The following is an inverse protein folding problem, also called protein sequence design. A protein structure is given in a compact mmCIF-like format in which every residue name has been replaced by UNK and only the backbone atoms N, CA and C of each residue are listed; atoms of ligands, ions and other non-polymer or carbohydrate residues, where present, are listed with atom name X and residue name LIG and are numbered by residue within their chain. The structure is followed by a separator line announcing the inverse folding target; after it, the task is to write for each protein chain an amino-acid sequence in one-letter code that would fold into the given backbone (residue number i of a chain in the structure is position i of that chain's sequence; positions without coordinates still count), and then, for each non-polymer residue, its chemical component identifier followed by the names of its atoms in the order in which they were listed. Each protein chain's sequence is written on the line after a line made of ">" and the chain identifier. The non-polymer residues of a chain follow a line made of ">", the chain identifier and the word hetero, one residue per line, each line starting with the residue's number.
data_IF_391925306470
#
_entry.id   IF_391925306470
#
_cell.length_a   1.000
_cell.length_b   1.000
_cell.length_c   1.000
_cell.angle_alpha   90.00
_cell.angle_beta   90.00
_cell.angle_gamma   90.00
#
_symmetry.space_group_name_H-M   'P 1'
#
loop_
_entity.id
_entity.type
_entity.pdbx_description
1 polymer ?
#
# COMPACT_ATOMS: atom_id res chain seq x y z
N UNK A 1 -1.59 24.98 -6.28
CA UNK A 1 -3.06 24.49 -6.42
C UNK A 1 -2.41 22.70 -6.81
N UNK A 2 -2.59 21.79 -6.16
CA UNK A 2 -2.52 20.48 -6.81
C UNK A 2 -3.33 19.78 -8.24
N UNK A 3 -2.76 19.05 -9.10
CA UNK A 3 -2.92 18.82 -10.18
C UNK A 3 -2.82 17.31 -9.82
N UNK A 4 -1.72 16.94 -9.58
CA UNK A 4 -1.85 15.36 -9.61
C UNK A 4 -1.69 14.80 -8.04
N UNK A 5 -2.66 13.95 -8.07
CA UNK A 5 -3.15 13.21 -6.35
C UNK A 5 -2.61 11.76 -7.10
N UNK A 6 -1.55 11.85 -5.69
CA UNK A 6 -0.78 10.24 -5.22
C UNK A 6 -1.92 9.27 -4.44
N UNK A 7 -2.03 8.39 -4.49
CA UNK A 7 -2.88 7.32 -3.07
C UNK A 7 -2.32 6.54 -2.93
N UNK A 8 -1.91 5.93 -1.84
CA UNK A 8 -1.78 4.82 -1.37
C UNK A 8 -2.79 3.37 -1.85
N UNK A 9 -2.67 2.33 -1.24
CA UNK A 9 -3.90 1.56 -1.92
C UNK A 9 -4.41 1.25 -0.02
N UNK A 10 -3.08 0.31 0.45
CA UNK A 10 -3.81 -0.06 1.56
C UNK A 10 -3.52 0.74 2.84
N UNK A 11 -4.86 0.62 3.51
CA UNK A 11 -5.34 1.62 5.13
C UNK A 11 -5.48 2.89 4.37
N UNK A 12 -5.76 3.57 3.03
CA UNK A 12 -5.69 4.62 2.56
C UNK A 12 -7.19 4.31 1.81
N UNK A 13 -7.24 4.23 0.55
CA UNK A 13 -8.25 3.37 -0.44
C UNK A 13 -9.30 2.16 0.28
N UNK A 14 -8.26 1.14 0.85
CA UNK A 14 -8.86 -0.37 0.87
C UNK A 14 -8.59 -0.30 2.73
N UNK A 15 -9.65 -1.30 3.46
CA UNK A 15 -8.81 -1.99 4.74
C UNK A 15 -8.89 -3.13 4.22
N UNK A 16 -7.08 -3.81 3.99
CA UNK A 16 -6.60 -5.14 3.29
C UNK A 16 -6.44 -6.21 4.77
N UNK A 17 -6.31 -5.45 5.71
CA UNK A 17 -5.93 -6.20 6.71
C UNK A 17 -6.53 -7.78 6.61
N UNK A 18 -8.11 -8.12 6.71
CA UNK A 18 -8.55 -9.53 6.98
C UNK A 18 -7.17 -10.46 6.23
N UNK A 19 -7.21 -9.86 4.68
CA UNK A 19 -6.84 -10.73 3.57
C UNK A 19 -5.33 -10.86 4.03
N UNK A 20 -4.59 -9.79 4.53
CA UNK A 20 -3.19 -9.92 4.48
C UNK A 20 -3.27 -11.23 5.86
N UNK A 21 -4.00 -10.44 6.88
CA UNK A 21 -3.86 -11.41 8.21
C UNK A 21 -3.96 -12.73 8.09
N UNK A 22 -5.13 -13.14 7.10
CA UNK A 22 -5.42 -14.38 6.81
C UNK A 22 -4.45 -15.11 5.99
N UNK A 23 -3.38 -14.60 5.26
CA UNK A 23 -2.73 -15.22 4.25
C UNK A 23 -1.24 -15.52 4.95
N UNK A 24 -0.94 -14.94 6.48
CA UNK A 24 0.42 -14.92 7.17
C UNK A 24 -0.61 -15.63 7.95
N UNK A 25 -1.92 -15.86 8.53
CA UNK A 25 -2.19 -17.51 9.29
C UNK A 25 -1.72 -18.62 8.59
N UNK A 26 -2.36 -18.84 7.28
CA UNK A 26 -2.28 -19.69 6.11
C UNK A 26 -0.47 -20.18 5.84
N UNK A 27 0.20 -19.14 5.65
CA UNK A 27 1.83 -19.21 5.79
C UNK A 27 2.44 -19.80 7.03
N UNK A 28 1.81 -19.88 8.26
CA UNK A 28 2.50 -20.15 9.74
C UNK A 28 2.22 -21.55 9.39
N UNK A 29 0.65 -21.83 9.29
CA UNK A 29 0.36 -23.32 9.21
C UNK A 29 1.16 -24.44 8.22
N UNK A 30 1.10 -23.61 7.40
CA UNK A 30 2.31 -24.69 6.05
C UNK A 30 3.55 -24.33 6.29
N UNK A 31 4.62 -23.47 7.29
CA UNK A 31 5.44 -23.93 8.03
C UNK A 31 5.60 -24.35 9.37
N UNK A 32 4.32 -25.02 9.68
CA UNK A 32 4.38 -25.53 11.14
C UNK A 32 4.83 -24.47 12.42
N UNK A 33 4.72 -23.45 12.12
CA UNK A 33 5.29 -22.21 12.95
C UNK A 33 3.99 -21.57 13.65
N UNK A 34 4.57 -20.96 15.12
CA UNK A 34 3.38 -21.03 15.56
C UNK A 34 3.01 -19.74 14.99
N UNK A 35 1.77 -18.84 15.06
CA UNK A 35 1.03 -17.63 14.45
C UNK A 35 1.02 -16.66 15.77
N UNK A 36 1.37 -15.44 15.50
CA UNK A 36 0.92 -14.65 16.70
C UNK A 36 -0.33 -13.97 16.70
N UNK A 37 -0.41 -13.60 17.56
CA UNK A 37 -1.42 -12.35 17.80
C UNK A 37 -2.26 -11.33 16.76
N UNK A 38 -3.53 -10.76 16.80
CA UNK A 38 -3.73 -9.72 15.72
C UNK A 38 -2.95 -8.77 15.40
N UNK A 39 -2.23 -8.33 16.86
CA UNK A 39 -2.07 -6.99 16.75
C UNK A 39 -0.21 -6.65 16.04
N UNK A 40 0.23 -8.10 16.51
CA UNK A 40 1.93 -8.45 15.34
C UNK A 40 1.23 -8.33 13.78
N UNK A 41 0.04 -9.20 13.19
CA UNK A 41 -0.56 -9.67 12.58
C UNK A 41 -1.12 -8.25 11.63
N UNK A 42 -1.91 -7.32 12.16
CA UNK A 42 -2.14 -6.23 11.54
C UNK A 42 -0.59 -5.30 11.17
N UNK A 43 -0.02 -4.99 11.47
CA UNK A 43 1.91 -5.13 11.51
C UNK A 43 2.58 -5.01 10.14
N UNK A 44 1.59 -6.13 9.81
CA UNK A 44 2.26 -6.55 8.32
C UNK A 44 1.47 -5.42 7.31
N UNK A 45 0.93 -4.93 7.47
CA UNK A 45 0.25 -4.01 6.37
C UNK A 45 0.83 -2.89 6.41
N UNK A 46 1.26 -2.63 4.63
CA UNK A 46 2.11 -1.69 5.02
C UNK A 46 3.77 -1.47 4.29
N UNK A 47 4.16 -2.66 5.35
CA UNK A 47 5.95 -2.43 5.37
C UNK A 47 6.18 -3.86 4.09
N UNK A 48 7.34 -3.70 4.16
CA UNK A 48 7.46 -5.03 2.88
C UNK A 48 7.46 -6.59 3.23
N UNK A 49 6.70 -7.09 3.36
CA UNK A 49 6.43 -8.77 3.53
C UNK A 49 7.90 -9.57 4.21
N UNK A 50 9.05 -9.28 3.23
CA UNK A 50 9.73 -10.18 3.23
C UNK A 50 10.45 -10.01 4.99
N UNK A 51 10.51 -8.21 4.82
CA UNK A 51 11.48 -8.24 6.24
C UNK A 51 10.71 -8.45 7.43
N UNK A 52 9.19 -8.01 7.11
CA UNK A 52 8.04 -8.45 8.60
C UNK A 52 8.57 -9.83 8.53
N UNK A 53 8.45 -10.76 7.88
CA UNK A 53 8.58 -12.02 8.26
C UNK A 53 10.26 -12.63 8.57
N UNK A 54 11.03 -12.35 8.21
CA UNK A 54 12.18 -12.33 8.55
C UNK A 54 12.35 -12.18 9.93
N UNK A 55 12.14 -10.89 10.32
CA UNK A 55 12.16 -9.98 11.83
C UNK A 55 11.29 -10.83 12.81
N UNK A 56 10.03 -10.93 12.12
CA UNK A 56 8.62 -11.72 13.03
C UNK A 56 8.66 -12.86 13.84
N UNK A 57 9.52 -13.72 12.95
CA UNK A 57 9.43 -15.25 12.81
C UNK A 57 10.97 -15.70 12.90
N UNK A 58 11.65 -14.40 13.09
CA UNK A 58 13.83 -15.00 13.12
C UNK A 58 13.63 -15.62 11.88
N UNK A 59 13.38 -15.80 10.61
CA UNK A 59 13.85 -16.83 9.80
C UNK A 59 14.87 -15.96 8.79
N UNK A 60 15.46 -17.02 8.61
CA UNK A 60 17.00 -17.23 7.69
C UNK A 60 16.18 -16.91 5.77
N UNK A 61 16.70 -16.07 5.12
CA UNK A 61 16.57 -15.74 3.75
C UNK A 61 15.55 -17.05 2.91
N UNK A 62 15.94 -17.85 3.09
CA UNK A 62 15.23 -19.37 2.24
C UNK A 62 14.10 -19.62 2.92
N UNK A 63 13.98 -19.26 4.23
CA UNK A 63 12.65 -19.71 5.07
C UNK A 63 11.79 -18.89 4.94
N UNK A 64 12.15 -17.45 4.60
CA UNK A 64 11.37 -16.41 4.65
C UNK A 64 10.50 -16.58 3.18
N UNK A 65 11.38 -16.56 2.14
CA UNK A 65 10.74 -16.74 1.16
C UNK A 65 10.37 -18.03 0.51
N UNK A 66 10.54 -19.79 1.06
CA UNK A 66 9.37 -20.11 1.49
C UNK A 66 7.78 -19.76 1.95
N UNK A 67 7.79 -18.94 3.42
CA UNK A 67 6.78 -18.10 3.90
C UNK A 67 6.16 -17.39 2.93
N UNK A 68 6.88 -16.59 2.18
CA UNK A 68 6.24 -15.32 0.86
C UNK A 68 5.67 -16.16 0.06
N UNK A 69 6.11 -17.61 -0.37
CA UNK A 69 5.14 -18.54 -1.35
C UNK A 69 4.53 -19.22 -0.71
N UNK A 70 4.08 -19.72 0.30
CA UNK A 70 2.54 -20.16 1.11
C UNK A 70 1.90 -18.50 0.99
N UNK A 71 2.25 -17.47 1.52
CA UNK A 71 1.59 -16.49 1.60
C UNK A 71 0.75 -15.91 0.10
N UNK A 72 1.50 -16.37 -0.89
CA UNK A 72 1.16 -15.48 -2.44
C UNK A 72 0.57 -16.85 -3.02
N UNK A 73 0.70 -18.08 -2.67
CA UNK A 73 -0.67 -18.86 -2.93
C UNK A 73 -1.93 -19.12 -2.48
N UNK A 74 -2.38 -18.39 -1.26
CA UNK A 74 -3.25 -17.92 -0.72
C UNK A 74 -3.74 -16.45 -1.12
N UNK A 75 -3.14 -15.34 -1.21
CA UNK A 75 -2.87 -14.02 -1.44
C UNK A 75 -3.80 -13.66 -2.91
N UNK A 76 -3.05 -14.31 -3.87
CA UNK A 76 -3.44 -14.27 -5.34
C UNK A 76 -4.46 -15.12 -6.24
N UNK A 77 -5.40 -15.41 -4.76
CA UNK A 77 -6.43 -16.39 -5.07
C UNK A 77 -8.03 -15.72 -4.22
N UNK A 78 -7.65 -15.84 -3.29
CA UNK A 78 -8.33 -15.47 -2.58
C UNK A 78 -8.30 -14.00 -1.50
N UNK A 79 -6.93 -13.64 -0.86
CA UNK A 79 -6.76 -13.16 0.54
C UNK A 79 -6.97 -11.65 -0.45
N UNK A 80 -6.71 -11.23 -1.65
CA UNK A 80 -6.44 -10.53 -2.35
C UNK A 80 -8.25 -9.81 -2.12
N UNK A 81 -9.21 -10.77 -2.01
CA UNK A 81 -10.32 -10.56 -2.13
C UNK A 81 -10.83 -10.29 -0.84
N UNK A 82 -10.16 -10.77 -0.12
CA UNK A 82 -11.18 -10.33 1.44
C UNK A 82 -10.42 -9.42 2.21
N UNK A 83 -10.78 -7.92 1.51
CA UNK A 83 -10.17 -7.08 0.95
C UNK A 83 -12.00 -5.63 1.48
N UNK A 84 -11.71 -4.53 1.91
CA UNK A 84 -13.23 -3.48 1.61
C UNK A 84 -12.54 -2.17 1.37
N UNK A 85 -13.28 -1.46 0.62
CA UNK A 85 -13.19 0.12 0.27
C UNK A 85 -13.43 0.93 0.92
N UNK A 86 -12.86 1.46 2.04
CA UNK A 86 -13.21 2.93 2.88
C UNK A 86 -14.20 3.50 2.94
N UNK A 87 -15.48 4.05 3.96
CA UNK A 87 -16.86 4.43 3.41
C UNK A 87 -16.22 5.91 3.07
N UNK A 88 -17.10 6.05 1.68
CA UNK A 88 -16.84 7.70 1.20
C UNK A 88 -15.72 7.78 -0.20
N UNK A 89 -14.56 6.57 -0.34
CA UNK A 89 -13.42 6.51 -0.98
C UNK A 89 -14.11 6.72 -2.60
N UNK A 90 -15.33 6.15 -2.83
CA UNK A 90 -16.20 5.99 -4.08
C UNK A 90 -16.19 7.53 -4.77
N UNK A 91 -16.85 8.19 -3.54
CA UNK A 91 -17.65 9.37 -3.85
C UNK A 91 -16.18 10.55 -4.10
N UNK A 92 -15.05 9.97 -2.92
CA UNK A 92 -13.65 11.09 -2.87
C UNK A 92 -13.30 10.88 -4.62
N UNK A 93 -13.23 9.92 -4.80
CA UNK A 93 -12.14 10.12 -6.09
C UNK A 93 -13.18 10.13 -7.25
N UNK A 94 -14.69 10.04 -7.48
CA UNK A 94 -14.82 10.85 -8.25
C UNK A 94 -15.30 12.43 -8.31
N UNK A 95 -15.55 12.89 -7.13
CA UNK A 95 -15.27 14.34 -6.42
C UNK A 95 -14.23 15.27 -6.98
N UNK A 96 -12.65 14.69 -6.67
CA UNK A 96 -11.21 14.71 -7.07
C UNK A 96 -11.10 14.58 -8.81
N UNK A 97 -11.73 13.43 -9.53
CA UNK A 97 -11.43 13.27 -10.81
C UNK A 97 -12.14 14.19 -11.39
N UNK A 98 -13.21 15.00 -11.07
CA UNK A 98 -13.96 15.89 -11.59
C UNK A 98 -13.99 17.37 -11.56
N UNK A 99 -12.73 17.17 -10.57
CA UNK A 99 -12.36 18.50 -10.31
C UNK A 99 -10.77 18.79 -11.69
N UNK A 100 -10.70 17.72 -12.51
CA UNK A 100 -9.63 17.88 -13.22
C UNK A 100 -8.26 17.47 -13.28
N UNK A 101 -8.38 16.70 -11.84
CA UNK A 101 -7.16 16.60 -11.74
C UNK A 101 -6.91 14.97 -12.03
N UNK A 102 -5.87 14.68 -11.99
CA UNK A 102 -5.01 13.85 -12.61
C UNK A 102 -4.67 12.54 -11.07
N UNK A 103 -4.97 11.34 -11.32
CA UNK A 103 -4.77 10.77 -10.38
C UNK A 103 -3.82 9.33 -10.21
N UNK A 104 -3.01 9.04 -9.71
CA UNK A 104 -2.19 7.73 -9.60
C UNK A 104 -2.55 6.75 -8.36
N UNK A 105 -2.23 6.06 -7.93
CA UNK A 105 -1.95 4.51 -7.68
C UNK A 105 -0.84 4.55 -7.46
N UNK A 106 0.26 4.85 -6.09
CA UNK A 106 1.24 4.30 -5.79
C UNK A 106 1.42 3.72 -4.64
N UNK A 107 1.56 2.60 -5.03
CA UNK A 107 1.23 1.67 -3.73
C UNK A 107 2.66 0.77 -3.61
N UNK A 108 3.36 0.22 -2.68
CA UNK A 108 4.31 -0.76 -2.28
C UNK A 108 3.80 -2.01 -2.36
N UNK A 109 2.40 -1.97 -2.44
CA UNK A 109 1.64 -3.19 -3.26
C UNK A 109 2.21 -3.76 -4.21
N UNK A 110 2.53 -5.19 -4.94
CA UNK A 110 2.24 -5.89 -6.73
C UNK A 110 1.74 -4.84 -7.31
N UNK A 111 2.08 -4.50 -8.25
CA UNK A 111 1.38 -3.99 -9.19
C UNK A 111 0.14 -4.58 -10.04
N UNK A 112 0.08 -5.86 -9.95
CA UNK A 112 -0.70 -7.11 -10.71
C UNK A 112 -1.64 -7.28 -9.81
N UNK A 113 -1.16 -7.37 -8.21
CA UNK A 113 -2.55 -7.54 -7.24
C UNK A 113 -3.36 -5.98 -6.98
N UNK A 114 -2.85 -5.18 -7.17
CA UNK A 114 -3.32 -3.77 -6.93
C UNK A 114 -3.91 -3.44 -8.32
N UNK A 115 -4.21 -3.54 -9.15
CA UNK A 115 -4.65 -3.57 -10.31
C UNK A 115 -6.25 -4.69 -10.54
N UNK A 116 -5.67 -5.54 -10.18
CA UNK A 116 -7.10 -6.85 -10.00
C UNK A 116 -7.97 -6.31 -8.57
N UNK A 117 -7.13 -5.46 -7.18
CA UNK A 117 -8.05 -4.68 -6.62
C UNK A 117 -8.97 -3.59 -6.67
N UNK A 118 -8.31 -2.77 -7.58
CA UNK A 118 -8.98 -1.29 -8.47
C UNK A 118 -10.24 -1.91 -9.14
N UNK A 119 -9.84 -3.21 -10.56
CA UNK A 119 -10.61 -3.95 -10.99
C UNK A 119 -12.21 -4.05 -10.04
N UNK A 120 -12.02 -5.13 -8.78
CA UNK A 120 -12.78 -5.77 -8.55
C UNK A 120 -14.35 -4.98 -7.29
N UNK A 121 -13.70 -3.52 -6.87
CA UNK A 121 -14.20 -2.60 -6.62
C UNK A 121 -14.25 -1.53 -7.53
N UNK A 122 -14.15 -1.74 -8.83
CA UNK A 122 -14.37 -1.13 -9.64
C UNK A 122 -14.15 0.24 -9.68
N UNK A 123 -12.76 0.47 -9.20
CA UNK A 123 -12.00 2.08 -8.89
C UNK A 123 -11.02 2.15 -10.05
N UNK A 124 -10.89 1.08 -10.98
CA UNK A 124 -9.85 1.40 -11.88
C UNK A 124 -10.06 2.89 -13.27
N UNK A 125 -11.37 3.27 -13.18
CA UNK A 125 -11.42 4.16 -14.31
C UNK A 125 -11.29 5.46 -13.55
N UNK A 126 -10.92 5.78 -11.96
CA UNK A 126 -10.52 6.78 -11.17
C UNK A 126 -9.19 7.32 -11.77
N UNK A 127 -8.19 6.39 -12.03
CA UNK A 127 -6.56 6.43 -12.33
C UNK A 127 -6.15 6.94 -13.17
N UNK A 128 -5.43 7.51 -13.96
CA UNK A 128 -4.71 8.08 -14.68
C UNK A 128 -3.47 7.25 -14.72
N UNK A 129 -2.72 6.54 -13.75
CA UNK A 129 -1.79 5.82 -13.75
C UNK A 129 -1.80 4.94 -13.05
N UNK A 130 -1.49 3.68 -12.88
CA UNK A 130 -0.83 2.65 -11.56
C UNK A 130 0.12 2.12 -11.25
N UNK A 131 1.28 2.33 -10.66
CA UNK A 131 2.31 2.04 -9.86
C UNK A 131 2.71 1.19 -8.81
N UNK A 132 2.80 0.34 -8.72
CA UNK A 132 3.02 -0.60 -7.76
C UNK A 132 4.50 -1.36 -7.81
N UNK A 133 5.07 -1.90 -6.47
CA UNK A 133 6.10 -3.30 -6.69
C UNK A 133 6.01 -4.32 -7.53
N UNK A 134 7.11 -4.96 -8.08
CA UNK A 134 7.68 -5.83 -8.85
C UNK A 134 7.01 -7.00 -7.89
N UNK A 135 6.60 -8.34 -8.78
CA UNK A 135 6.92 -9.46 -7.45
C UNK A 135 8.33 -9.54 -7.69
N UNK A 136 9.28 -9.26 -8.64
CA UNK A 136 10.78 -10.03 -8.62
C UNK A 136 11.22 -9.25 -7.24
N UNK A 137 10.49 -7.92 -6.13
CA UNK A 137 10.96 -7.61 -5.61
C UNK A 137 11.81 -6.23 -6.13
N UNK A 138 11.69 -5.94 -7.13
CA UNK A 138 12.13 -4.49 -7.68
C UNK A 138 11.04 -3.20 -7.13
N UNK A 139 11.77 -1.92 -7.09
CA UNK A 139 10.79 -0.98 -6.79
C UNK A 139 9.77 -1.53 -5.67
N UNK A 140 10.50 -2.03 -4.24
CA UNK A 140 9.73 -1.94 -3.32
C UNK A 140 9.56 -1.26 -2.23
N UNK A 141 10.51 0.12 -2.41
CA UNK A 141 10.54 1.60 -1.64
C UNK A 141 9.30 2.29 -2.25
N UNK A 142 8.77 2.65 -1.14
CA UNK A 142 7.68 3.90 -1.67
C UNK A 142 8.11 5.06 -2.65
N UNK A 143 9.73 5.44 -1.98
CA UNK A 143 10.16 6.59 -2.64
C UNK A 143 9.99 6.11 -4.84
N UNK A 144 10.58 4.86 -5.03
CA UNK A 144 10.88 4.65 -6.49
C UNK A 144 9.28 4.75 -6.46
N UNK A 145 8.44 4.26 -6.33
CA UNK A 145 7.17 3.79 -6.84
C UNK A 145 6.25 5.45 -6.89
N UNK A 146 6.62 6.04 -6.38
CA UNK A 146 6.06 7.70 -6.53
C UNK A 146 6.91 8.32 -7.30
N UNK A 147 7.94 8.01 -7.38
CA UNK A 147 8.34 8.92 -8.33
C UNK A 147 8.07 8.27 -9.78
N UNK A 148 8.03 6.68 -9.80
CA UNK A 148 7.82 6.61 -11.17
C UNK A 148 6.37 6.81 -11.76
N UNK A 149 5.34 6.74 -10.73
CA UNK A 149 3.71 7.63 -10.82
C UNK A 149 3.96 8.67 -11.29
N UNK A 150 4.75 9.77 -10.83
CA UNK A 150 4.62 11.02 -11.10
C UNK A 150 5.39 11.10 -12.20
N UNK A 151 6.47 10.24 -12.78
CA UNK A 151 6.70 10.07 -14.15
C UNK A 151 5.67 9.55 -15.36
N UNK A 152 5.10 8.35 -14.76
CA UNK A 152 4.07 8.48 -15.83
C UNK A 152 2.91 9.32 -15.89
N UNK A 153 2.50 10.17 -15.41
CA UNK A 153 2.16 11.33 -14.83
C UNK A 153 2.52 12.56 -15.46
N UNK A 154 3.83 12.41 -15.77
CA UNK A 154 4.70 13.75 -16.05
C UNK A 154 3.93 14.81 -15.32
N UNK A 155 4.25 14.81 -13.96
CA UNK A 155 3.86 15.71 -12.71
C UNK A 155 5.40 15.91 -12.62
N UNK A 156 4.61 17.66 -11.86
CA UNK A 156 5.37 18.27 -11.06
C UNK A 156 5.65 18.16 -9.81
N UNK A 157 6.63 18.28 -8.63
CA UNK A 157 6.64 18.07 -7.14
C UNK A 157 5.34 19.45 -6.75
N UNK A 158 5.90 20.30 -7.40
CA UNK A 158 5.05 21.29 -6.86
C UNK A 158 3.74 21.29 -7.02
N UNK A 159 3.22 20.70 -7.75
CA UNK A 159 1.66 20.23 -8.13
C UNK A 159 1.50 18.91 -8.14
N UNK A 160 1.93 18.41 -7.06
CA UNK A 160 1.33 16.89 -6.46
C UNK A 160 1.25 17.04 -4.84
N UNK A 161 0.64 16.14 -4.66
CA UNK A 161 -0.19 15.37 -3.56
C UNK A 161 0.18 14.24 -3.57
N UNK A 162 0.53 13.87 -2.44
CA UNK A 162 0.78 12.45 -2.08
C UNK A 162 -0.40 12.31 -0.73
N UNK A 163 -1.39 11.12 -0.48
CA UNK A 163 -1.96 10.95 0.10
C UNK A 163 -2.23 9.16 0.88
N UNK A 164 -1.51 9.17 1.74
CA UNK A 164 -1.33 7.77 2.19
C UNK A 164 -2.04 8.24 3.65
N UNK A 165 -1.19 6.60 4.76
CA UNK A 165 -1.57 6.65 5.93
C UNK A 165 -0.33 5.50 6.56
N UNK A 166 0.56 5.47 6.27
CA UNK A 166 1.68 5.19 6.62
C UNK A 166 3.45 6.18 6.68
N UNK A 167 3.73 6.18 7.96
CA UNK A 167 5.37 6.93 7.31
C UNK A 167 5.79 6.87 6.27
N UNK A 168 6.18 5.46 5.58
CA UNK A 168 6.62 5.54 4.59
C UNK A 168 6.16 6.53 3.04
N UNK A 169 4.95 6.75 3.34
CA UNK A 169 3.99 7.45 2.10
C UNK A 169 4.88 9.16 2.46
N UNK A 170 4.78 9.41 3.78
CA UNK A 170 5.10 10.48 4.43
C UNK A 170 6.69 11.03 3.95
N UNK A 171 7.45 9.98 4.49
CA UNK A 171 9.35 9.88 4.37
C UNK A 171 9.54 10.01 2.87
N UNK A 172 8.74 9.37 1.48
CA UNK A 172 8.68 9.47 0.54
C UNK A 172 8.55 10.93 -0.18
N UNK A 173 7.39 11.42 0.27
CA UNK A 173 7.13 12.81 -0.23
C UNK A 173 8.21 13.62 0.38
N UNK A 174 8.03 13.28 1.39
CA UNK A 174 9.99 14.31 2.35
C UNK A 174 10.41 14.26 0.77
N UNK A 175 10.87 13.32 0.72
CA UNK A 175 12.62 13.00 0.03
C UNK A 175 12.26 13.40 -1.55
N UNK A 176 11.43 13.13 -1.48
CA UNK A 176 10.83 13.94 -3.52
C UNK A 176 10.19 15.54 -2.99
N UNK A 177 10.29 15.77 -2.29
CA UNK A 177 9.90 17.15 -1.77
C UNK A 177 8.17 17.24 -2.86
N UNK A 178 7.37 16.70 -2.56
CA UNK A 178 5.89 16.59 -2.65
C UNK A 178 5.27 16.68 -1.00
N UNK A 179 4.10 17.50 -1.20
CA UNK A 179 3.95 17.78 -0.17
C UNK A 179 2.61 16.14 0.39
N UNK A 180 2.41 16.39 1.71
CA UNK A 180 1.56 14.88 2.01
C UNK A 180 0.69 15.34 2.51
N UNK A 181 -0.67 14.16 2.40
CA UNK A 181 -1.98 14.33 3.24
C UNK A 181 -1.66 12.82 4.16
N UNK A 182 -1.37 13.45 5.11
CA UNK A 182 -1.87 12.03 5.94
C UNK A 182 -3.51 11.53 6.36
N UNK A 183 -3.67 10.37 6.21
CA UNK A 183 -5.26 10.04 7.00
C UNK A 183 -5.22 9.02 8.05
N UNK A 184 -5.82 9.33 8.61
CA UNK A 184 -5.46 8.48 10.78
C UNK A 184 -5.97 7.20 10.51
N UNK A 185 -7.29 6.81 9.81
CA UNK A 185 -7.89 5.99 9.69
C UNK A 185 -7.43 4.47 9.51
N UNK A 186 -6.04 4.37 9.02
CA UNK A 186 -5.44 3.57 8.36
C UNK A 186 -4.57 2.58 9.76
N UNK A 187 -3.63 2.08 9.32
CA UNK A 187 -2.80 1.38 9.85
C UNK A 187 -1.46 1.91 10.76
N UNK A 188 -1.43 3.13 10.28
CA UNK A 188 0.14 4.10 11.29
C UNK A 188 -0.26 3.60 12.91
N UNK A 189 0.69 3.97 13.86
CA UNK A 189 0.82 3.84 14.58
C UNK A 189 0.33 4.97 15.37
N UNK A 190 0.04 5.24 16.76
CA UNK A 190 0.25 6.39 17.41
C UNK A 190 1.30 7.56 16.97
N UNK A 191 0.93 8.39 16.36
CA UNK A 191 2.22 9.46 16.61
C UNK A 191 3.33 9.28 15.27
N UNK A 192 3.29 7.95 14.50
CA UNK A 192 3.60 7.73 13.01
C UNK A 192 4.10 9.03 13.02
N UNK A 193 3.19 9.72 12.41
CA UNK A 193 3.32 10.72 11.33
C UNK A 193 4.12 12.15 11.83
N UNK A 194 4.23 12.50 12.96
CA UNK A 194 4.81 13.88 14.01
C UNK A 194 5.72 13.53 13.22
N UNK A 195 7.30 13.03 12.69
CA UNK A 195 8.35 13.61 12.29
C UNK A 195 8.48 13.55 10.85
N UNK A 196 6.98 13.53 10.51
CA UNK A 196 7.40 14.28 9.04
C UNK A 196 6.14 15.03 8.50
N UNK A 197 5.77 15.63 10.03
CA UNK A 197 4.90 17.04 9.45
C UNK A 197 4.20 17.54 8.17
N UNK A 198 3.02 16.34 8.04
CA UNK A 198 2.47 16.48 7.08
C UNK A 198 1.87 17.88 6.85
N UNK A 199 1.09 18.25 5.80
CA UNK A 199 0.55 19.72 5.40
C UNK A 199 -0.65 19.31 5.81
N UNK A 200 -1.74 18.37 5.70
CA UNK A 200 -2.84 18.13 5.93
C UNK A 200 -2.91 16.96 6.51
#
# INVERSE_FOLDING_TARGET
>A
MYKYILFDLDGTLTDSAPGIMACIRYACEKMGIECPGDSVLRAFVGPPLMDMMKKTFSLTDPEAEKMLAFYRERFSTIGLFENSVYPGVGEMLSAVKSSGKKLALATSKPEVYAVKILENFSLSGYFDAVTGSELSGAHVEKRDVMALSMQKLSAKKEETLMVGDRKFDLEAANELGVDALFVSYGYAEKGEEIPYRPKF
#
